data_IF_896610294262
#
_entry.id   IF_896610294262
#
_cell.length_a   1.000
_cell.length_b   1.000
_cell.length_c   1.000
_cell.angle_alpha   90.00
_cell.angle_beta   90.00
_cell.angle_gamma   90.00
#
_symmetry.space_group_name_H-M   'P 1'
#
loop_
_entity.id
_entity.type
_entity.pdbx_description
1 polymer ?
#
# COMPACT_ATOMS: atom_id res chain seq x y z
N UNK A 1 -22.64 -22.41 3.65
CA UNK A 1 -22.90 -21.19 3.63
C UNK A 1 -21.99 -20.33 3.27
N UNK A 2 -22.70 -19.20 2.51
CA UNK A 2 -21.16 -17.92 2.12
C UNK A 2 -20.29 -18.25 2.71
N UNK A 3 -19.38 -18.52 2.82
CA UNK A 3 -17.84 -18.04 3.57
C UNK A 3 -17.84 -16.68 4.23
N UNK A 4 -18.10 -16.47 5.45
CA UNK A 4 -17.85 -15.01 6.26
C UNK A 4 -16.55 -14.40 5.62
N UNK A 5 -17.21 -13.67 4.46
CA UNK A 5 -15.86 -12.15 4.01
C UNK A 5 -15.25 -12.05 5.27
N UNK A 6 -13.57 -11.68 4.97
CA UNK A 6 -12.87 -11.06 5.72
C UNK A 6 -13.08 -9.70 5.95
N UNK A 7 -12.92 -9.11 7.31
CA UNK A 7 -13.22 -7.90 7.30
C UNK A 7 -12.29 -6.93 5.88
N UNK A 8 -12.19 -5.77 6.06
CA UNK A 8 -11.61 -4.68 5.36
C UNK A 8 -10.95 -3.72 6.04
N UNK A 9 -9.71 -2.85 6.28
CA UNK A 9 -8.79 -4.21 6.53
C UNK A 9 -9.34 -5.20 7.31
N UNK A 10 -8.20 -6.63 6.62
CA UNK A 10 -8.40 -7.49 7.85
C UNK A 10 -7.95 -7.55 9.48
N UNK A 11 -8.45 -8.63 9.94
CA UNK A 11 -8.10 -8.78 11.31
C UNK A 11 -7.95 -10.08 11.79
N UNK A 12 -6.99 -10.14 13.17
CA UNK A 12 -6.32 -11.76 13.45
C UNK A 12 -7.59 -13.06 13.61
N UNK A 13 -9.06 -12.29 14.05
CA UNK A 13 -10.01 -13.16 14.02
C UNK A 13 -10.27 -13.56 12.94
N UNK A 14 -10.11 -13.33 11.61
CA UNK A 14 -10.36 -13.80 10.17
C UNK A 14 -9.69 -14.92 9.87
N UNK A 15 -8.32 -15.38 9.87
CA UNK A 15 -7.36 -16.45 10.07
C UNK A 15 -7.71 -17.46 10.96
N UNK A 16 -7.81 -18.42 10.04
CA UNK A 16 -7.95 -19.71 10.83
C UNK A 16 -5.88 -20.07 11.78
N UNK A 17 -6.03 -20.69 12.39
CA UNK A 17 -4.76 -21.40 12.88
C UNK A 17 -3.86 -21.78 11.49
N UNK A 18 -2.38 -21.18 12.10
CA UNK A 18 -1.49 -21.55 11.08
C UNK A 18 -1.25 -22.58 10.79
N UNK A 19 -1.41 -23.76 11.37
CA UNK A 19 -1.47 -25.62 10.88
C UNK A 19 -2.52 -25.84 10.40
N UNK A 20 -3.58 -25.43 10.09
CA UNK A 20 -4.64 -25.25 8.81
C UNK A 20 -4.19 -24.94 7.51
N UNK A 21 -4.14 -23.66 7.52
CA UNK A 21 -2.74 -22.92 6.18
C UNK A 21 -1.54 -24.03 5.97
N UNK A 22 -0.99 -24.35 6.89
CA UNK A 22 0.10 -25.78 6.10
C UNK A 22 -0.29 -27.01 6.20
N UNK A 23 -1.54 -27.39 6.53
CA UNK A 23 -2.32 -28.80 6.09
C UNK A 23 -2.76 -28.45 4.98
N UNK A 24 -3.35 -27.89 4.51
CA UNK A 24 -3.99 -27.25 3.05
C UNK A 24 -2.68 -27.35 2.12
N UNK A 25 -1.80 -26.82 2.32
CA UNK A 25 -0.18 -26.77 1.65
C UNK A 25 0.42 -28.19 1.12
N UNK A 26 0.15 -29.09 1.91
CA UNK A 26 0.91 -30.27 2.27
C UNK A 26 0.33 -31.15 1.37
N UNK A 27 -1.33 -31.04 1.73
CA UNK A 27 -2.33 -31.70 1.12
C UNK A 27 -2.10 -31.51 -0.90
N UNK A 28 -2.68 -30.13 -1.02
CA UNK A 28 -2.54 -29.60 -2.21
C UNK A 28 -1.18 -30.03 -2.79
N UNK A 29 -0.05 -30.00 -2.65
CA UNK A 29 1.12 -29.95 -2.95
C UNK A 29 1.52 -31.74 -3.09
N UNK A 30 1.14 -32.28 -2.52
CA UNK A 30 0.96 -33.44 -2.11
C UNK A 30 0.23 -34.14 -3.43
N UNK A 31 -0.60 -33.56 -3.70
CA UNK A 31 -1.68 -33.74 -5.31
C UNK A 31 -1.11 -33.42 -6.03
N UNK A 32 -0.75 -32.20 -6.41
CA UNK A 32 0.53 -31.90 -7.42
C UNK A 32 1.16 -32.66 -7.98
N UNK A 33 2.50 -33.03 -6.38
CA UNK A 33 3.18 -34.53 -7.42
C UNK A 33 2.77 -35.47 -7.39
N UNK A 34 1.55 -36.11 -7.33
CA UNK A 34 0.79 -37.11 -7.79
C UNK A 34 0.22 -37.42 -8.73
N UNK A 35 -0.34 -36.08 -9.41
CA UNK A 35 -1.60 -36.23 -10.35
C UNK A 35 -1.13 -35.93 -11.51
N UNK A 36 -0.66 -34.35 -11.77
CA UNK A 36 0.09 -33.12 -12.21
C UNK A 36 1.14 -33.10 -12.67
N UNK A 37 2.31 -33.45 -11.67
CA UNK A 37 3.11 -32.99 -12.21
C UNK A 37 4.26 -33.92 -12.66
N UNK A 38 5.42 -33.87 -13.79
CA UNK A 38 5.75 -34.59 -14.32
C UNK A 38 7.18 -34.80 -13.89
N UNK A 39 7.41 -36.20 -13.96
CA UNK A 39 8.74 -36.34 -13.43
C UNK A 39 10.14 -35.93 -13.07
N UNK A 40 10.38 -35.04 -14.34
CA UNK A 40 11.07 -34.43 -14.58
C UNK A 40 11.70 -32.66 -13.86
N UNK A 41 9.91 -32.41 -13.37
CA UNK A 41 10.04 -31.34 -12.82
C UNK A 41 10.55 -30.90 -11.75
N UNK A 42 11.58 -30.32 -11.58
CA UNK A 42 12.17 -30.26 -10.45
C UNK A 42 11.64 -28.49 -9.89
N UNK A 43 11.07 -28.95 -8.17
CA UNK A 43 10.86 -27.84 -7.58
C UNK A 43 11.98 -27.37 -7.12
N UNK A 44 12.25 -25.97 -7.65
CA UNK A 44 13.98 -24.94 -7.31
C UNK A 44 13.12 -25.04 -5.90
N UNK A 45 12.71 -25.06 -5.42
CA UNK A 45 13.25 -23.83 -3.69
C UNK A 45 13.96 -22.59 -3.99
N UNK A 46 13.26 -21.61 -4.31
CA UNK A 46 13.74 -20.73 -3.91
C UNK A 46 13.49 -20.12 -2.99
N UNK A 47 14.57 -19.76 -1.89
CA UNK A 47 14.58 -19.21 -0.94
C UNK A 47 13.58 -17.85 -0.37
N UNK A 48 13.55 -17.03 -1.44
CA UNK A 48 12.82 -16.29 -1.50
C UNK A 48 11.46 -15.76 -2.66
N UNK A 49 10.99 -17.20 -3.12
CA UNK A 49 9.84 -16.95 -4.03
C UNK A 49 10.32 -16.49 -5.69
N UNK A 50 10.78 -15.95 -6.11
CA UNK A 50 10.80 -14.90 -7.10
C UNK A 50 11.79 -15.81 -8.63
N UNK A 51 11.32 -17.25 -8.43
CA UNK A 51 11.55 -17.88 -9.50
C UNK A 51 9.59 -17.95 -9.93
N UNK A 52 9.84 -17.50 -11.34
CA UNK A 52 8.16 -17.82 -11.86
C UNK A 52 7.70 -19.61 -11.86
N UNK A 53 7.43 -19.86 -10.92
CA UNK A 53 6.48 -21.24 -10.40
C UNK A 53 5.42 -21.17 -10.98
N UNK A 54 4.99 -22.28 -11.55
CA UNK A 54 3.33 -22.04 -12.25
C UNK A 54 2.68 -22.14 -10.49
N UNK A 55 1.23 -21.33 -10.89
CA UNK A 55 0.77 -21.03 -9.26
C UNK A 55 0.09 -22.37 -8.64
N UNK A 56 0.01 -22.15 -7.24
CA UNK A 56 0.21 -23.19 -5.92
C UNK A 56 0.75 -23.12 -5.20
N UNK A 57 1.21 -23.61 -4.36
CA UNK A 57 1.61 -24.05 -3.54
C UNK A 57 3.35 -24.45 -2.96
N UNK A 58 4.59 -23.80 -2.80
CA UNK A 58 5.91 -23.98 -2.53
C UNK A 58 6.26 -24.30 -0.95
N UNK A 59 7.07 -25.56 -0.41
CA UNK A 59 7.87 -25.60 0.66
C UNK A 59 9.26 -24.78 0.63
N UNK A 60 9.01 -24.33 1.75
CA UNK A 60 10.02 -24.09 1.68
C UNK A 60 11.09 -24.79 3.37
N UNK A 61 12.12 -24.26 4.30
CA UNK A 61 12.35 -25.25 5.01
C UNK A 61 12.00 -25.41 6.49
N UNK A 62 11.62 -23.65 6.61
CA UNK A 62 10.85 -23.37 7.75
C UNK A 62 9.09 -22.81 7.55
N UNK A 63 8.43 -23.12 6.39
CA UNK A 63 6.86 -22.96 5.90
C UNK A 63 7.11 -23.01 4.78
N UNK A 64 5.63 -22.45 4.11
CA UNK A 64 5.21 -22.92 2.82
C UNK A 64 4.76 -21.02 2.10
N UNK A 65 4.79 -21.25 0.66
CA UNK A 65 4.56 -20.07 0.16
C UNK A 65 3.53 -20.24 -1.09
N UNK A 66 2.23 -19.98 -0.89
CA UNK A 66 1.38 -20.06 -2.13
C UNK A 66 1.72 -18.79 -3.30
N UNK A 67 1.34 -19.25 -4.36
CA UNK A 67 1.09 -17.71 -5.30
C UNK A 67 0.39 -18.55 -6.57
N UNK A 68 -1.65 -17.22 -6.36
CA UNK A 68 -1.83 -17.55 -7.31
C UNK A 68 -1.66 -17.51 -9.24
N UNK A 69 -0.28 -17.25 -9.29
CA UNK A 69 0.20 -16.92 -10.83
C UNK A 69 -0.69 -15.71 -11.69
N UNK A 70 -1.38 -15.12 -10.80
CA UNK A 70 -1.78 -13.78 -11.08
C UNK A 70 -1.37 -12.62 -10.31
N UNK A 71 -0.10 -12.40 -9.35
CA UNK A 71 0.88 -11.55 -9.02
C UNK A 71 0.11 -11.26 -7.78
N UNK A 72 -0.73 -12.28 -6.55
CA UNK A 72 -0.75 -12.06 -5.22
C UNK A 72 -0.56 -13.82 -4.71
N UNK A 73 0.06 -13.31 -3.47
CA UNK A 73 0.66 -14.14 -2.88
C UNK A 73 0.59 -14.03 -1.36
N UNK A 74 1.12 -15.31 -0.59
CA UNK A 74 1.34 -15.73 1.09
C UNK A 74 2.19 -16.53 1.31
N UNK A 75 2.86 -15.88 2.29
CA UNK A 75 3.86 -16.93 3.19
C UNK A 75 3.82 -16.96 4.66
N UNK A 76 3.27 -18.12 4.75
CA UNK A 76 3.48 -18.85 6.06
C UNK A 76 4.95 -19.05 6.44
N UNK A 77 5.35 -18.71 7.61
CA UNK A 77 6.49 -19.16 7.77
C UNK A 77 6.28 -19.59 9.25
N UNK A 78 6.75 -20.79 9.95
CA UNK A 78 7.03 -21.64 11.05
C UNK A 78 8.31 -20.52 12.09
N UNK A 79 8.32 -20.21 13.58
CA UNK A 79 9.38 -19.62 14.14
C UNK A 79 9.05 -20.37 15.66
N UNK A 80 10.22 -20.67 15.81
CA UNK A 80 10.76 -21.58 17.90
C UNK A 80 9.24 -21.15 18.66
N UNK A 81 9.22 -22.33 19.53
CA UNK A 81 8.04 -21.76 20.45
C UNK A 81 6.31 -22.06 19.57
N UNK A 82 6.44 -22.84 19.03
CA UNK A 82 4.89 -22.78 18.47
C UNK A 82 4.32 -21.80 17.42
N UNK A 83 5.39 -20.99 17.12
CA UNK A 83 5.07 -19.26 16.45
C UNK A 83 4.95 -19.26 15.06
N UNK A 84 4.41 -18.55 14.65
CA UNK A 84 4.43 -18.39 13.17
C UNK A 84 4.43 -16.59 12.78
N UNK A 85 4.91 -16.64 11.75
CA UNK A 85 4.42 -15.23 10.51
C UNK A 85 3.63 -15.26 9.73
N UNK A 86 2.76 -14.67 9.45
CA UNK A 86 1.89 -14.88 7.75
C UNK A 86 1.81 -13.65 6.88
N UNK A 87 3.23 -13.92 5.58
CA UNK A 87 3.31 -12.30 5.54
C UNK A 87 2.40 -12.44 3.90
N UNK A 88 1.98 -11.14 2.94
CA UNK A 88 1.32 -11.44 1.88
C UNK A 88 1.81 -9.77 1.19
N UNK A 89 0.98 -9.76 0.15
CA UNK A 89 0.80 -9.34 -1.16
C UNK A 89 -0.72 -9.47 -1.83
N UNK A 90 -1.70 -8.72 -1.86
CA UNK A 90 -2.96 -8.44 -2.64
C UNK A 90 -2.93 -6.94 -3.17
N UNK A 91 -3.30 -6.73 -4.71
CA UNK A 91 -3.11 -5.37 -4.86
C UNK A 91 -4.56 -4.64 -4.06
N UNK A 92 -5.64 -4.76 -3.71
CA UNK A 92 -6.33 -3.98 -2.68
C UNK A 92 -5.77 -3.66 -1.52
N UNK A 93 -4.33 -4.25 -1.34
CA UNK A 93 -3.46 -3.60 0.24
C UNK A 93 -2.89 -2.80 -0.40
N UNK A 94 -2.73 -2.43 -1.49
CA UNK A 94 -1.89 -1.17 -1.72
C UNK A 94 -1.59 0.33 -0.65
N UNK A 95 -2.78 0.01 -0.15
CA UNK A 95 -2.84 1.35 0.80
C UNK A 95 -1.88 1.47 1.83
N UNK A 96 -1.83 -0.12 2.18
CA UNK A 96 -0.33 0.03 3.69
C UNK A 96 0.79 0.29 2.98
N UNK A 97 0.93 0.29 1.91
CA UNK A 97 2.51 0.56 1.04
C UNK A 97 2.95 2.07 0.53
N UNK A 98 1.62 2.38 0.30
CA UNK A 98 1.38 3.74 -0.51
C UNK A 98 1.70 4.87 0.98
N UNK A 99 0.90 4.45 1.90
CA UNK A 99 0.86 5.05 3.37
C UNK A 99 2.64 4.51 4.04
N UNK A 100 3.31 3.79 3.80
CA UNK A 100 4.54 3.19 4.47
C UNK A 100 4.65 3.02 5.72
N UNK A 101 3.64 2.22 5.84
CA UNK A 101 3.00 1.36 7.64
C UNK A 101 4.48 0.59 7.56
N UNK A 102 4.85 0.91 8.75
CA UNK A 102 5.80 -0.32 9.62
C UNK A 102 4.63 -1.43 10.36
N UNK A 103 4.42 -2.56 8.88
CA UNK A 103 3.58 -3.68 9.67
C UNK A 103 4.49 -4.81 10.71
N UNK A 104 5.90 -4.12 10.95
CA UNK A 104 6.32 -4.64 12.52
C UNK A 104 5.90 -4.03 13.65
N UNK A 105 5.79 -2.52 13.80
CA UNK A 105 5.23 -1.87 14.79
C UNK A 105 4.33 -2.32 15.44
N UNK A 106 5.23 -2.41 16.97
CA UNK A 106 4.33 -3.00 18.24
C UNK A 106 4.35 -4.54 18.46
N UNK A 107 4.94 -5.22 17.37
CA UNK A 107 5.09 -6.11 16.88
C UNK A 107 5.79 -6.85 18.51
N UNK A 108 5.80 -8.54 18.49
CA UNK A 108 6.34 -8.89 19.65
C UNK A 108 7.63 -9.07 19.49
N UNK A 109 8.94 -9.19 20.90
CA UNK A 109 10.04 -9.16 20.86
C UNK A 109 10.85 -10.43 19.90
N UNK A 110 10.07 -11.53 20.29
CA UNK A 110 10.46 -13.18 19.60
C UNK A 110 10.30 -12.70 17.74
N UNK A 111 10.07 -11.58 17.40
CA UNK A 111 9.67 -11.91 15.64
C UNK A 111 11.18 -11.75 15.23
N UNK A 112 10.80 -12.44 14.00
CA UNK A 112 12.47 -12.77 13.03
C UNK A 112 12.72 -11.41 12.50
N UNK A 113 12.97 -10.10 13.30
CA UNK A 113 12.93 -8.94 12.51
C UNK A 113 14.27 -8.61 11.66
N UNK A 114 15.63 -9.25 11.62
CA UNK A 114 16.14 -8.82 10.44
C UNK A 114 15.99 -9.58 9.29
N UNK A 115 15.15 -10.87 9.38
CA UNK A 115 14.44 -11.87 8.55
C UNK A 115 13.63 -10.95 7.57
N UNK A 116 12.50 -10.24 8.53
CA UNK A 116 11.25 -9.67 7.81
C UNK A 116 11.63 -8.35 7.22
N UNK A 117 12.27 -7.41 7.64
CA UNK A 117 12.78 -6.36 7.11
C UNK A 117 13.81 -6.85 5.86
N UNK A 118 14.34 -7.90 5.70
CA UNK A 118 15.65 -8.57 4.40
C UNK A 118 14.28 -8.60 3.81
N UNK A 119 13.20 -9.49 3.92
CA UNK A 119 12.14 -9.74 3.01
C UNK A 119 11.15 -8.20 2.46
N UNK A 120 10.97 -7.62 3.81
CA UNK A 120 10.00 -6.31 3.07
C UNK A 120 10.91 -5.34 1.70
N UNK A 121 12.16 -5.21 2.71
CA UNK A 121 12.89 -4.78 1.50
C UNK A 121 13.15 -4.64 0.46
N UNK A 122 12.96 -6.08 0.35
CA UNK A 122 13.65 -6.95 -0.97
C UNK A 122 12.09 -6.81 -2.29
N UNK A 123 11.08 -7.00 -1.44
CA UNK A 123 9.88 -7.45 -2.27
C UNK A 123 8.83 -5.76 -2.18
N UNK A 124 9.57 -4.70 -1.58
CA UNK A 124 9.12 -3.05 -2.33
C UNK A 124 10.18 -3.07 -3.29
N UNK A 125 11.31 -3.63 -3.45
CA UNK A 125 12.09 -3.62 -4.72
C UNK A 125 11.44 -3.90 -6.66
N UNK A 126 10.72 -5.21 -5.71
CA UNK A 126 10.25 -5.86 -7.14
C UNK A 126 8.97 -5.73 -6.95
N UNK A 127 8.38 -4.31 -6.84
CA UNK A 127 7.29 -3.49 -7.12
C UNK A 127 6.13 -4.52 -6.57
N UNK A 128 6.11 -5.82 -5.42
CA UNK A 128 5.46 -6.15 -4.94
C UNK A 128 5.66 -6.67 -3.28
N UNK A 129 5.27 -5.58 -2.73
CA UNK A 129 6.01 -5.24 -1.31
C UNK A 129 5.01 -5.91 -0.33
N UNK A 130 5.29 -6.33 0.52
CA UNK A 130 4.30 -6.84 1.38
C UNK A 130 2.88 -5.71 2.06
N UNK A 131 1.80 -6.12 1.62
CA UNK A 131 1.19 -5.22 2.25
C UNK A 131 0.28 -5.62 3.45
N UNK A 132 0.26 -6.93 4.24
CA UNK A 132 -0.05 -7.08 5.26
C UNK A 132 0.67 -8.61 6.14
N UNK A 133 0.97 -8.52 7.17
CA UNK A 133 1.73 -8.78 7.80
C UNK A 133 1.24 -9.61 8.98
N UNK A 134 0.86 -10.81 10.12
CA UNK A 134 0.08 -11.39 11.44
C UNK A 134 1.14 -12.27 11.99
N UNK A 135 1.32 -12.15 13.16
CA UNK A 135 1.98 -12.88 13.85
C UNK A 135 0.98 -14.18 14.96
N UNK A 136 1.58 -15.52 14.76
CA UNK A 136 1.01 -15.88 15.89
C UNK A 136 1.57 -16.67 17.15
N UNK A 137 0.88 -15.65 18.08
CA UNK A 137 2.15 -16.24 19.54
C UNK A 137 2.11 -17.98 19.79
N UNK A 138 1.23 -18.54 19.57
CA UNK A 138 1.10 -20.04 19.85
C UNK A 138 -0.26 -20.12 20.25
N UNK A 139 -1.30 -19.35 20.19
CA UNK A 139 -2.99 -19.01 20.87
C UNK A 139 -3.79 -18.10 19.48
N UNK A 140 -2.78 -17.31 19.20
CA UNK A 140 -3.93 -16.54 18.52
C UNK A 140 -2.97 -15.56 17.78
N UNK A 141 -3.37 -15.30 16.13
CA UNK A 141 -2.67 -14.18 15.25
C UNK A 141 -2.93 -12.77 16.31
N UNK A 142 -2.09 -11.98 16.00
CA UNK A 142 -1.87 -10.18 16.11
C UNK A 142 -1.43 -9.83 14.93
N UNK A 143 -1.64 -8.53 14.91
CA UNK A 143 -0.62 -7.45 13.89
C UNK A 143 0.00 -6.26 13.95
N UNK A 144 0.11 -5.60 13.26
CA UNK A 144 -0.11 -4.02 13.71
C UNK A 144 -1.21 -3.66 13.18
N UNK A 145 -1.74 -2.80 14.33
CA UNK A 145 -2.70 -2.33 14.25
C UNK A 145 -2.73 -0.73 13.01
N UNK A 146 -3.60 -0.70 12.41
CA UNK A 146 -3.79 0.00 10.83
C UNK A 146 -4.01 1.43 11.52
N UNK A 147 -4.20 3.07 11.15
CA UNK A 147 -4.46 4.24 11.61
C UNK A 147 -6.18 4.06 10.88
N UNK A 148 -7.14 4.96 11.19
CA UNK A 148 -7.99 4.91 11.05
C UNK A 148 -7.95 5.43 8.98
N UNK A 149 -8.54 5.00 8.39
CA UNK A 149 -8.57 5.17 6.87
C UNK A 149 -7.71 4.49 5.69
N UNK A 150 -6.81 3.48 6.17
CA UNK A 150 -6.49 2.12 5.37
C UNK A 150 -8.25 1.70 5.17
N UNK A 151 -8.31 1.42 3.45
CA UNK A 151 -9.51 0.52 2.84
C UNK A 151 -9.09 -0.84 3.17
N UNK A 152 -7.89 -1.55 2.84
CA UNK A 152 -8.29 -2.95 2.96
C UNK A 152 -6.37 -3.01 2.84
N UNK A 153 -5.76 -4.58 3.46
CA UNK A 153 -4.80 -4.67 3.48
C UNK A 153 -4.06 -6.44 2.79
N UNK A 154 -5.29 -6.38 1.81
CA UNK A 154 -5.14 -7.49 0.76
C UNK A 154 -5.45 -9.04 1.75
N UNK A 155 -5.53 -9.41 2.93
CA UNK A 155 -6.08 -10.46 3.63
C UNK A 155 -6.33 -11.29 2.81
N UNK A 156 -7.87 -10.66 1.90
CA UNK A 156 -8.84 -11.42 1.20
C UNK A 156 -7.94 -12.72 0.25
N UNK A 157 -6.91 -12.55 0.13
CA UNK A 157 -5.75 -13.59 -0.57
C UNK A 157 -5.70 -14.99 0.13
N UNK A 158 -5.91 -15.02 1.51
CA UNK A 158 -5.54 -15.98 2.40
C UNK A 158 -7.36 -16.42 2.69
N UNK A 159 -8.35 -15.77 2.15
CA UNK A 159 -10.07 -15.80 3.10
C UNK A 159 -10.59 -17.28 2.69
N UNK A 160 -9.82 -18.36 1.72
CA UNK A 160 -10.25 -19.54 1.50
C UNK A 160 -9.28 -20.37 2.23
N UNK A 161 -7.99 -20.17 2.09
CA UNK A 161 -7.31 -20.93 2.76
C UNK A 161 -7.38 -21.29 4.25
N UNK A 162 -6.78 -22.49 4.46
CA UNK A 162 -6.95 -23.34 6.01
C UNK A 162 -8.67 -24.00 6.33
N UNK A 163 -9.34 -23.74 4.78
CA UNK A 163 -11.02 -24.22 4.88
C UNK A 163 -10.55 -25.36 3.99
N UNK A 164 -12.07 -26.35 4.65
CA UNK A 164 -12.73 -27.53 3.36
C UNK A 164 -12.74 -26.88 1.89
N UNK A 165 -13.42 -26.19 1.98
CA UNK A 165 -14.02 -25.56 0.88
C UNK A 165 -12.81 -24.09 0.01
N UNK A 166 -11.87 -24.18 0.60
CA UNK A 166 -10.36 -23.89 -0.24
C UNK A 166 -10.27 -25.21 -0.50
N UNK A 167 -9.68 -26.23 -0.24
CA UNK A 167 -8.79 -27.52 -0.78
C UNK A 167 -9.81 -27.80 -1.63
N UNK A 168 -11.39 -28.45 -1.43
CA UNK A 168 -12.02 -28.77 -2.45
C UNK A 168 -12.29 -27.34 -3.67
N UNK A 169 -11.84 -26.33 -3.60
CA UNK A 169 -11.93 -25.28 -4.61
C UNK A 169 -10.76 -25.07 -5.54
N UNK A 170 -9.25 -25.96 -4.96
CA UNK A 170 -8.20 -25.67 -5.91
C UNK A 170 -7.83 -26.25 -7.09
N UNK A 171 -7.28 -25.77 -7.71
CA UNK A 171 -6.75 -26.14 -9.43
C UNK A 171 -6.61 -27.36 -9.60
N UNK A 172 -5.37 -27.73 -8.77
CA UNK A 172 -5.01 -29.41 -9.42
C UNK A 172 -6.16 -30.29 -9.69
N UNK A 173 -7.62 -30.89 -8.91
CA UNK A 173 -8.19 -31.32 -9.34
C UNK A 173 -9.71 -31.02 -8.90
N UNK A 174 -11.07 -31.08 -9.64
CA UNK A 174 -11.92 -31.16 -9.70
C UNK A 174 -12.86 -32.07 -8.79
N UNK A 175 -13.25 -31.38 -7.76
CA UNK A 175 -13.97 -32.26 -6.75
C UNK A 175 -15.75 -32.04 -7.22
N UNK A 176 -16.41 -33.36 -7.05
CA UNK A 176 -17.72 -32.90 -6.47
C UNK A 176 -18.47 -32.22 -5.55
N UNK A 177 -19.21 -31.23 -5.68
CA UNK A 177 -19.45 -30.19 -4.78
C UNK A 177 -20.79 -31.11 -3.23
N UNK A 178 -20.38 -32.32 -2.63
CA UNK A 178 -21.23 -32.79 -1.82
C UNK A 178 -20.45 -33.06 -0.88
N UNK A 179 -21.38 -33.28 0.46
CA UNK A 179 -21.28 -33.37 1.87
C UNK A 179 -19.89 -34.49 2.29
N UNK A 180 -20.10 -35.43 1.50
CA UNK A 180 -18.92 -36.62 1.55
C UNK A 180 -17.09 -35.93 1.53
N UNK A 181 -16.78 -35.53 0.13
CA UNK A 181 -16.19 -34.88 0.00
C UNK A 181 -15.40 -33.59 1.25
N UNK A 182 -16.22 -32.86 1.18
CA UNK A 182 -16.78 -31.82 2.39
C UNK A 182 -15.95 -32.67 3.75
N UNK A 183 -17.25 -33.67 4.55
CA UNK A 183 -16.28 -34.28 5.45
C UNK A 183 -14.89 -34.87 5.34
N UNK A 184 -14.81 -35.75 3.98
CA UNK A 184 -13.54 -35.83 3.86
C UNK A 184 -12.53 -34.93 4.12
N UNK A 185 -12.31 -34.04 3.98
CA UNK A 185 -11.84 -32.69 3.40
C UNK A 185 -11.43 -32.17 4.80
N UNK A 186 -12.34 -32.08 5.45
CA UNK A 186 -12.51 -31.31 7.04
C UNK A 186 -10.90 -32.38 8.01
N UNK A 187 -11.87 -33.82 7.49
CA UNK A 187 -10.94 -34.49 8.79
C UNK A 187 -9.75 -34.61 8.35
N UNK A 188 -9.45 -34.93 6.96
CA UNK A 188 -7.91 -35.07 6.12
C UNK A 188 -7.23 -33.64 6.80
N UNK A 189 -7.38 -32.37 6.46
CA UNK A 189 -7.02 -31.33 6.92
C UNK A 189 -6.90 -30.42 8.62
N UNK A 190 -7.83 -31.17 9.33
CA UNK A 190 -7.58 -31.49 10.86
C UNK A 190 -6.67 -32.01 11.29
N UNK A 191 -6.82 -33.66 10.79
CA UNK A 191 -5.86 -34.43 10.86
C UNK A 191 -4.31 -34.22 11.05
N UNK A 192 -3.93 -33.55 9.74
CA UNK A 192 -2.89 -33.18 9.26
C UNK A 192 -2.14 -31.63 9.94
N UNK A 193 -3.02 -30.83 10.45
CA UNK A 193 -3.12 -29.67 11.02
C UNK A 193 -2.63 -30.04 12.39
N UNK A 194 -3.18 -30.77 13.28
CA UNK A 194 -2.83 -31.88 14.78
C UNK A 194 -1.90 -32.76 14.75
N UNK A 195 -1.21 -32.69 13.64
CA UNK A 195 -0.25 -33.33 13.74
C UNK A 195 -0.19 -35.17 13.48
N UNK A 196 -1.36 -35.57 13.36
CA UNK A 196 -2.04 -37.03 13.47
C UNK A 196 -1.32 -38.06 13.17
N UNK A 197 -1.38 -39.14 13.14
CA UNK A 197 -0.87 -40.15 12.81
C UNK A 197 -0.46 -40.11 11.09
N UNK A 198 0.39 -40.45 10.76
CA UNK A 198 1.04 -40.17 9.34
C UNK A 198 0.33 -41.43 8.54
N UNK A 199 -0.16 -42.69 8.87
CA UNK A 199 -0.78 -43.76 8.38
C UNK A 199 -2.47 -43.50 7.81
N UNK A 200 -2.67 -42.90 8.72
CA UNK A 200 -4.36 -42.37 9.42
C UNK A 200 -4.56 -41.25 7.90
N UNK A 201 -3.64 -40.16 7.70
CA UNK A 201 -3.47 -38.64 7.19
C UNK A 201 -3.55 -39.79 5.27
N UNK A 202 -3.17 -40.40 5.31
CA UNK A 202 -2.26 -41.11 3.64
C UNK A 202 -4.18 -41.84 3.24
N UNK A 203 -4.67 -42.43 4.63
CA UNK A 203 -5.91 -43.38 4.06
C UNK A 203 -6.91 -42.00 3.75
N UNK A 204 -7.03 -41.06 4.67
CA UNK A 204 -7.67 -39.78 4.39
C UNK A 204 -7.67 -39.09 3.02
N UNK A 205 -6.32 -39.04 2.50
CA UNK A 205 -6.16 -38.23 1.01
C UNK A 205 -6.20 -39.33 -0.27
N UNK A 206 -6.06 -40.32 0.16
CA UNK A 206 -6.99 -41.69 -0.72
C UNK A 206 -8.50 -41.57 -0.78
N UNK A 207 -8.63 -41.56 0.28
CA UNK A 207 -10.23 -41.33 0.32
C UNK A 207 -10.96 -40.35 -0.28
N UNK A 208 -10.01 -38.79 -0.20
CA UNK A 208 -10.45 -37.76 -0.82
C UNK A 208 -10.53 -37.87 -2.08
N UNK A 209 -8.97 -38.37 -2.50
CA UNK A 209 -8.59 -38.04 -4.21
C UNK A 209 -8.83 -38.72 -4.96
N UNK A 210 -9.30 -40.55 -4.15
CA UNK A 210 -9.90 -41.52 -5.18
C UNK A 210 -8.49 -42.68 -5.24
N UNK A 211 -9.13 -43.67 -4.83
CA UNK A 211 -7.96 -44.91 -5.47
C UNK A 211 -7.64 -44.92 -6.47
N UNK A 212 -8.74 -44.79 -7.67
CA UNK A 212 -8.43 -44.40 -9.17
C UNK A 212 -7.37 -43.94 -9.66
N UNK A 213 -6.99 -42.29 -8.91
CA UNK A 213 -5.95 -41.23 -9.51
C UNK A 213 -5.05 -41.42 -8.51
N UNK A 214 -5.13 -42.21 -7.38
CA UNK A 214 -4.13 -42.34 -6.04
C UNK A 214 -3.24 -43.30 -6.10
N UNK A 215 -2.07 -44.05 -6.92
CA UNK A 215 -1.37 -44.80 -5.77
C UNK A 215 -0.71 -44.80 -4.53
N UNK A 216 -1.35 -44.92 -3.34
CA UNK A 216 -0.96 -45.31 -2.44
C UNK A 216 0.74 -45.44 -1.54
N UNK A 217 1.20 -46.81 -2.81
CA UNK A 217 2.41 -47.30 -2.21
C UNK A 217 3.67 -46.65 -3.05
N UNK A 218 3.23 -46.00 -4.69
CA UNK A 218 4.17 -44.97 -5.28
C UNK A 218 4.17 -43.84 -4.72
N UNK A 219 3.17 -43.00 -3.87
CA UNK A 219 2.93 -41.92 -3.52
C UNK A 219 3.80 -41.87 -2.11
N UNK A 220 3.94 -42.66 -1.09
CA UNK A 220 4.61 -42.91 0.17
C UNK A 220 5.96 -43.09 -0.58
N UNK A 221 6.34 -43.70 -1.39
CA UNK A 221 7.83 -44.32 -1.78
C UNK A 221 8.27 -42.22 -2.58
N UNK A 222 7.68 -41.57 -3.43
CA UNK A 222 8.27 -40.69 -3.70
C UNK A 222 8.12 -39.48 -2.57
N UNK A 223 6.79 -39.51 -1.63
CA UNK A 223 6.79 -37.99 -0.81
C UNK A 223 7.28 -38.46 0.53
N UNK A 224 7.69 -39.89 0.97
CA UNK A 224 8.07 -40.15 2.28
C UNK A 224 6.70 -40.55 3.44
N UNK A 225 6.84 -41.34 3.76
CA UNK A 225 5.74 -42.16 4.40
C UNK A 225 5.59 -40.92 5.63
N UNK A 226 6.07 -40.27 6.12
CA UNK A 226 6.01 -38.86 7.00
C UNK A 226 5.33 -37.15 6.25
N UNK A 227 4.47 -37.51 4.89
CA UNK A 227 4.47 -35.85 4.10
C UNK A 227 4.27 -35.58 5.14
N UNK A 228 2.70 -35.80 5.74
CA UNK A 228 1.45 -35.12 6.33
C UNK A 228 2.10 -34.89 7.41
N UNK A 229 3.12 -35.51 8.30
CA UNK A 229 3.56 -35.04 9.70
C UNK A 229 4.69 -33.75 9.37
N UNK A 230 4.08 -32.97 10.71
CA UNK A 230 4.55 -31.38 10.65
C UNK A 230 5.86 -32.18 11.69
N UNK A 231 7.47 -31.48 10.51
CA UNK A 231 8.69 -32.07 10.22
C UNK A 231 8.98 -30.17 10.77
N UNK A 232 8.88 -29.66 11.55
CA UNK A 232 9.79 -28.25 11.59
C UNK A 232 11.17 -28.10 11.67
N UNK A 233 11.98 -27.83 10.98
CA UNK A 233 12.89 -26.51 10.75
C UNK A 233 12.47 -25.24 11.08
N UNK A 234 12.02 -24.57 12.59
CA UNK A 234 11.23 -23.52 12.34
C UNK A 234 12.44 -22.33 12.49
N UNK A 235 12.02 -21.55 12.02
CA UNK A 235 13.46 -19.90 12.27
C UNK A 235 13.75 -19.57 13.70
N UNK A 236 14.60 -19.54 13.99
CA UNK A 236 15.02 -19.42 15.44
C UNK A 236 14.45 -17.74 15.50
N UNK A 237 13.80 -17.97 16.81
CA UNK A 237 13.36 -16.73 17.01
C UNK A 237 14.22 -15.25 17.16
N UNK A 238 13.93 -13.97 16.81
CA UNK A 238 14.41 -12.93 16.75
C UNK A 238 14.77 -12.25 18.09
N UNK A 239 15.70 -11.77 18.33
CA UNK A 239 16.35 -10.56 19.39
C UNK A 239 14.84 -8.77 18.91
N UNK A 240 14.58 -8.96 20.32
CA UNK A 240 13.34 -6.96 20.04
C UNK A 240 14.72 -6.46 19.70
N UNK A 241 14.03 -5.54 18.44
CA UNK A 241 14.82 -4.32 18.18
C UNK A 241 15.01 -3.26 19.09
N UNK A 242 16.42 -2.49 19.23
CA UNK A 242 17.18 -1.69 20.43
C UNK A 242 15.83 -0.69 20.34
N UNK A 243 15.03 -0.29 19.09
CA UNK A 243 14.16 1.15 19.51
C UNK A 243 13.10 0.39 19.01
N UNK A 244 11.96 0.76 19.94
CA UNK A 244 10.76 -0.03 19.66
C UNK A 244 10.25 1.06 18.84
N UNK A 245 9.78 -0.07 17.61
CA UNK A 245 8.79 0.49 16.32
C UNK A 245 7.90 1.33 16.42
N UNK A 246 7.24 2.01 16.02
CA UNK A 246 6.21 3.54 16.67
C UNK A 246 5.03 2.81 15.21
N UNK A 247 3.99 2.53 15.81
CA UNK A 247 3.04 2.51 15.45
C UNK A 247 2.45 3.96 14.51
N UNK A 248 2.25 4.02 13.80
CA UNK A 248 1.63 5.11 13.19
C UNK A 248 0.65 5.62 13.09
N UNK A 249 -0.03 6.62 13.55
CA UNK A 249 -1.23 6.86 14.04
C UNK A 249 -2.11 7.84 13.24
N UNK A 250 -1.54 9.04 12.25
CA UNK A 250 -2.19 9.07 10.91
C UNK A 250 -1.93 9.27 9.24
N UNK A 251 -2.65 8.43 8.41
CA UNK A 251 -2.54 8.10 7.20
C UNK A 251 -2.04 9.66 6.52
N UNK A 252 -1.55 9.60 5.39
CA UNK A 252 -0.82 10.39 4.79
C UNK A 252 -2.16 11.79 3.82
N UNK A 253 -3.28 11.00 3.39
CA UNK A 253 -3.79 12.02 3.45
C UNK A 253 -4.62 12.81 4.32
N UNK A 254 -4.66 12.35 5.76
CA UNK A 254 -5.00 13.08 6.91
C UNK A 254 -3.99 13.59 7.77
N UNK A 255 -2.26 13.67 7.10
CA UNK A 255 -1.66 14.28 7.32
C UNK A 255 -1.54 15.72 6.19
N UNK A 256 -1.91 15.23 5.10
CA UNK A 256 -2.08 16.63 3.86
C UNK A 256 -3.18 17.09 4.26
N UNK A 257 -3.75 16.87 4.99
CA UNK A 257 -5.24 17.56 5.42
C UNK A 257 -5.48 18.11 5.99
N UNK A 258 -3.95 17.81 7.64
CA UNK A 258 -4.01 18.52 8.66
C UNK A 258 -2.94 19.75 8.18
N UNK A 259 -1.84 19.32 7.31
CA UNK A 259 -1.45 20.81 7.03
C UNK A 259 -1.97 21.54 5.98
N UNK A 260 -2.78 21.22 5.17
CA UNK A 260 -3.72 21.82 4.25
C UNK A 260 -4.68 22.66 5.31
N UNK A 261 -5.61 22.30 6.26
CA UNK A 261 -5.94 22.79 7.57
C UNK A 261 -5.51 23.98 7.90
N UNK A 262 -3.73 23.96 8.40
CA UNK A 262 -3.32 25.00 9.34
C UNK A 262 -2.94 25.90 8.11
N UNK A 263 -2.49 25.53 6.43
CA UNK A 263 -2.26 26.89 5.61
C UNK A 263 -3.30 27.40 5.11
N UNK A 264 -4.86 27.15 5.55
CA UNK A 264 -6.21 27.41 5.47
C UNK A 264 -5.81 28.96 6.32
N UNK A 265 -5.47 28.22 7.78
CA UNK A 265 -5.64 29.20 8.77
C UNK A 265 -4.22 30.85 9.04
N UNK A 266 -3.38 29.97 8.25
CA UNK A 266 -1.86 30.74 8.14
C UNK A 266 -1.94 32.16 7.98
N UNK A 267 -1.82 33.25 8.62
CA UNK A 267 -1.24 34.59 7.69
C UNK A 267 -0.17 34.44 6.83
N UNK A 268 -0.49 35.20 5.66
CA UNK A 268 1.33 35.26 5.25
C UNK A 268 1.56 36.57 5.95
N UNK A 269 2.98 36.06 5.47
CA UNK A 269 4.11 37.29 5.51
C UNK A 269 4.38 38.11 4.69
N UNK A 270 4.28 38.94 5.21
CA UNK A 270 5.18 40.69 4.26
C UNK A 270 5.94 40.21 3.71
N UNK A 271 6.22 40.27 2.23
CA UNK A 271 7.63 40.12 1.42
C UNK A 271 7.67 40.60 0.32
N UNK A 272 8.76 41.34 0.56
CA UNK A 272 9.27 41.79 -1.10
C UNK A 272 8.63 41.17 -2.08
N UNK A 273 7.85 42.32 -3.11
CA UNK A 273 8.08 41.92 -4.48
C UNK A 273 9.02 41.38 -5.24
N UNK A 274 8.91 40.12 -6.08
CA UNK A 274 9.57 39.93 -6.85
C UNK A 274 10.01 41.13 -8.37
N UNK A 275 10.83 40.92 -8.63
CA UNK A 275 11.57 42.15 -9.60
C UNK A 275 10.62 41.43 -10.86
N UNK A 276 10.56 42.43 -11.94
CA UNK A 276 9.78 42.10 -12.98
C UNK A 276 11.01 41.40 -13.64
N UNK A 277 10.07 40.03 -14.13
CA UNK A 277 10.82 38.60 -15.23
C UNK A 277 9.94 38.86 -16.24
N UNK A 278 11.08 38.55 -17.26
CA UNK A 278 10.67 38.02 -18.84
C UNK A 278 9.44 37.32 -18.64
N UNK A 279 9.13 35.97 -18.06
CA UNK A 279 7.70 35.32 -18.05
C UNK A 279 7.16 36.45 -17.08
N UNK A 280 7.17 36.99 -16.65
CA UNK A 280 5.91 37.85 -15.81
C UNK A 280 5.62 38.91 -16.93
N UNK A 281 6.60 39.58 -17.86
CA UNK A 281 6.00 40.54 -18.91
C UNK A 281 5.30 39.47 -20.01
N UNK A 282 5.77 38.32 -19.91
CA UNK A 282 5.13 37.37 -21.40
C UNK A 282 3.69 37.27 -20.76
N UNK A 283 3.38 36.78 -19.42
CA UNK A 283 2.11 36.41 -18.75
C UNK A 283 1.02 37.52 -18.80
N UNK A 284 1.87 38.70 -18.73
CA UNK A 284 1.10 39.87 -18.82
C UNK A 284 0.17 40.76 -20.11
N UNK A 285 1.37 40.24 -21.11
CA UNK A 285 1.13 40.39 -22.66
C UNK A 285 0.09 39.38 -23.51
N UNK A 286 -0.04 38.40 -22.80
CA UNK A 286 -1.00 37.33 -23.10
C UNK A 286 -2.02 37.76 -22.75
N UNK A 287 -2.31 37.86 -21.31
CA UNK A 287 -3.39 37.68 -20.49
C UNK A 287 -4.15 39.14 -21.02
N UNK A 288 -3.05 40.28 -20.81
CA UNK A 288 -3.95 41.33 -21.36
C UNK A 288 -4.40 41.84 -23.05
N UNK A 289 -3.86 40.78 -23.74
CA UNK A 289 -4.40 40.42 -24.65
C UNK A 289 -5.63 39.65 -25.14
N UNK A 290 -5.84 38.85 -24.74
CA UNK A 290 -6.83 37.83 -24.64
C UNK A 290 -7.69 38.32 -23.92
N UNK A 291 -7.90 39.21 -22.57
CA UNK A 291 -8.87 40.00 -22.27
C UNK A 291 -9.18 41.55 -23.06
N UNK A 292 -8.70 41.84 -24.04
CA UNK A 292 -8.90 43.03 -24.72
C UNK A 292 -9.59 42.39 -26.25
N UNK A 293 -9.30 40.79 -26.63
CA UNK A 293 -9.85 40.12 -27.67
C UNK A 293 -11.23 39.90 -27.26
N UNK A 294 -11.62 39.14 -26.11
CA UNK A 294 -12.89 39.19 -25.38
C UNK A 294 -13.56 40.16 -25.21
N UNK A 295 -13.28 41.40 -24.78
CA UNK A 295 -13.76 42.40 -24.31
C UNK A 295 -14.01 42.53 -22.53
N UNK A 296 -13.77 41.45 -21.99
CA UNK A 296 -14.01 41.61 -20.69
C UNK A 296 -12.88 41.58 -19.74
N UNK A 297 -13.07 41.19 -18.09
CA UNK A 297 -11.93 40.97 -17.13
C UNK A 297 -11.62 38.80 -17.50
N UNK A 298 -10.26 38.80 -17.53
CA UNK A 298 -9.91 37.26 -17.17
C UNK A 298 -8.97 37.58 -16.03
N UNK A 299 -8.99 36.23 -15.25
CA UNK A 299 -8.56 35.87 -14.00
C UNK A 299 -7.58 34.41 -14.46
N UNK A 300 -6.32 34.62 -14.49
CA UNK A 300 -5.80 32.91 -14.68
C UNK A 300 -5.29 32.92 -13.22
N UNK A 301 -5.61 31.71 -13.29
CA UNK A 301 -5.18 31.05 -11.77
C UNK A 301 -4.03 30.18 -11.66
N UNK A 302 -3.20 30.04 -11.13
CA UNK A 302 -2.50 28.37 -10.70
C UNK A 302 -1.84 27.80 -9.84
N UNK A 303 -1.54 26.53 -9.40
CA UNK A 303 -0.94 26.26 -8.12
C UNK A 303 0.48 25.31 -8.59
N UNK A 304 1.86 25.76 -8.22
CA UNK A 304 2.90 25.08 -8.68
C UNK A 304 3.76 25.05 -7.19
N UNK A 305 3.92 24.16 -7.50
CA UNK A 305 5.60 23.10 -6.68
C UNK A 305 7.07 23.11 -7.27
N UNK A 306 7.54 22.53 -6.82
CA UNK A 306 8.82 22.54 -7.29
C UNK A 306 9.23 21.56 -8.32
N UNK A 307 8.40 20.45 -8.79
CA UNK A 307 8.55 19.77 -10.00
C UNK A 307 7.27 19.78 -10.76
N UNK A 308 5.68 20.20 -10.01
CA UNK A 308 4.56 20.06 -10.57
C UNK A 308 4.16 21.74 -10.99
N UNK A 309 3.05 21.70 -11.73
CA UNK A 309 2.18 22.41 -12.00
C UNK A 309 0.63 21.97 -12.00
N UNK A 310 -0.28 22.68 -11.57
CA UNK A 310 -1.45 22.78 -12.21
C UNK A 310 -1.80 23.05 -13.61
N UNK A 311 -2.60 22.56 -14.00
CA UNK A 311 -3.43 23.23 -15.66
C UNK A 311 -3.61 24.65 -14.53
N UNK A 312 -3.45 25.36 -15.57
CA UNK A 312 -3.66 26.84 -15.42
C UNK A 312 -4.91 26.96 -15.75
N UNK A 313 -6.25 27.58 -14.92
CA UNK A 313 -7.58 27.94 -14.61
C UNK A 313 -7.84 29.33 -15.35
N UNK A 314 -8.12 29.50 -16.58
CA UNK A 314 -8.73 31.02 -17.07
C UNK A 314 -9.98 30.93 -17.05
N UNK A 315 -11.09 31.85 -16.54
CA UNK A 315 -11.89 32.13 -15.77
C UNK A 315 -12.61 33.78 -16.38
N UNK A 316 -13.69 33.48 -16.55
CA UNK A 316 -14.12 35.00 -17.01
C UNK A 316 -14.46 36.18 -15.69
N UNK A 317 -15.15 36.98 -15.92
CA UNK A 317 -16.66 38.18 -15.49
C UNK A 317 -16.85 37.53 -14.44
N UNK A 318 -17.52 36.42 -15.14
CA UNK A 318 -18.84 35.43 -14.02
C UNK A 318 -18.44 34.25 -13.70
N UNK A 319 -16.81 34.13 -14.08
CA UNK A 319 -16.62 32.99 -13.41
C UNK A 319 -16.46 31.68 -13.78
N UNK A 320 -16.91 31.57 -15.02
CA UNK A 320 -17.22 30.51 -16.20
C UNK A 320 -15.59 30.31 -16.51
N UNK A 321 -15.08 29.13 -16.63
CA UNK A 321 -13.98 28.44 -16.95
C UNK A 321 -14.11 28.66 -18.44
N UNK A 322 -12.80 28.86 -19.07
CA UNK A 322 -12.79 28.84 -20.51
C UNK A 322 -11.97 27.50 -21.07
N UNK A 323 -13.11 27.01 -21.99
CA UNK A 323 -12.57 26.05 -22.63
C UNK A 323 -11.34 25.57 -23.54
N UNK A 324 -10.79 27.24 -23.87
CA UNK A 324 -9.45 27.54 -24.18
C UNK A 324 -8.39 27.49 -22.92
N UNK A 325 -7.28 26.14 -23.29
CA UNK A 325 -6.49 26.61 -22.22
C UNK A 325 -5.47 27.30 -22.79
N UNK A 326 -4.37 27.91 -21.64
CA UNK A 326 -3.65 28.47 -21.69
C UNK A 326 -2.26 27.86 -22.55
N UNK A 327 -1.80 29.08 -23.83
CA UNK A 327 -1.52 28.37 -24.49
C UNK A 327 0.35 27.41 -24.27
N UNK A 328 1.15 28.22 -22.95
CA UNK A 328 2.16 27.87 -22.57
C UNK A 328 2.30 27.60 -21.30
N UNK A 329 1.26 26.19 -21.24
CA UNK A 329 1.46 25.57 -19.87
C UNK A 329 2.52 25.29 -18.96
N UNK A 330 3.91 25.74 -19.54
CA UNK A 330 5.17 25.75 -18.78
C UNK A 330 5.70 26.90 -18.51
N UNK A 331 4.91 27.93 -18.56
CA UNK A 331 5.17 29.40 -18.52
C UNK A 331 5.03 30.04 -16.61
N UNK A 332 4.34 29.15 -15.80
CA UNK A 332 4.33 29.24 -14.52
C UNK A 332 5.38 28.43 -13.72
N UNK A 333 5.53 27.36 -13.78
CA UNK A 333 6.91 26.90 -14.08
C UNK A 333 8.03 27.81 -14.21
N UNK A 334 8.47 28.74 -15.03
CA UNK A 334 9.66 28.98 -15.35
C UNK A 334 9.20 30.65 -14.52
N UNK A 335 8.43 31.12 -14.30
CA UNK A 335 7.73 32.47 -13.89
C UNK A 335 8.04 31.87 -12.24
N UNK A 336 7.76 30.87 -11.90
CA UNK A 336 7.86 30.62 -10.13
C UNK A 336 9.77 30.40 -9.95
N UNK A 337 10.22 29.78 -10.91
CA UNK A 337 11.93 29.83 -11.06
C UNK A 337 12.93 31.54 -10.98
N UNK A 338 11.97 31.36 -11.73
CA UNK A 338 12.45 33.27 -11.81
C UNK A 338 12.81 34.62 -10.40
N UNK A 339 11.38 33.89 -10.19
CA UNK A 339 10.45 34.90 -9.08
C UNK A 339 11.37 34.32 -7.73
N UNK A 340 12.15 32.81 -7.69
CA UNK A 340 12.27 32.05 -6.52
C UNK A 340 13.65 33.29 -5.56
N UNK A 341 13.30 33.13 -4.45
CA UNK A 341 14.15 34.28 -3.51
C UNK A 341 15.05 33.39 -2.85
N UNK A 342 16.59 32.84 -2.64
CA UNK A 342 16.62 31.92 -2.16
C UNK A 342 16.74 32.15 -0.26
N UNK A 343 16.14 33.24 0.24
CA UNK A 343 16.20 33.52 1.93
C UNK A 343 14.26 33.09 2.14
N UNK A 344 13.69 33.68 1.28
CA UNK A 344 11.90 33.90 1.06
C UNK A 344 11.71 32.61 0.58
N UNK A 345 11.80 31.89 -0.31
CA UNK A 345 11.43 30.87 -1.32
C UNK A 345 10.62 31.27 -2.84
N UNK A 346 9.80 30.49 -3.15
CA UNK A 346 9.60 30.68 -4.12
C UNK A 346 7.46 30.74 -3.33
N UNK A 347 6.54 30.86 -4.47
CA UNK A 347 5.27 31.34 -4.44
C UNK A 347 4.31 29.87 -4.66
N UNK A 348 3.51 29.10 -4.20
CA UNK A 348 2.51 27.82 -4.28
C UNK A 348 1.26 28.44 -5.24
N UNK A 349 0.67 29.64 -5.07
CA UNK A 349 -1.13 30.09 -5.72
C UNK A 349 -0.01 31.45 -6.38
N UNK A 350 -0.45 31.57 -7.57
CA UNK A 350 -0.79 32.93 -8.47
C UNK A 350 -1.80 33.20 -8.82
N UNK A 351 -2.21 34.06 -9.00
CA UNK A 351 -3.38 35.19 -9.65
C UNK A 351 -2.88 36.17 -10.09
N UNK A 352 -3.36 35.86 -11.44
CA UNK A 352 -2.86 37.13 -12.57
C UNK A 352 -4.47 37.73 -12.96
N UNK A 353 -5.24 38.62 -12.76
CA UNK A 353 -6.08 39.06 -13.73
C UNK A 353 -6.21 40.34 -14.46
N UNK A 354 -6.86 40.22 -15.24
CA UNK A 354 -6.15 41.06 -16.48
C UNK A 354 -7.58 41.69 -17.13
N UNK A 355 -7.25 43.51 -17.58
CA UNK A 355 -8.95 44.04 -17.30
C UNK A 355 -8.65 44.45 -19.41
N UNK A 356 -9.61 44.35 -20.28
CA UNK A 356 -9.83 45.05 -21.33
C UNK A 356 -9.07 45.73 -22.00
N UNK A 357 -8.90 46.57 -21.01
CA UNK A 357 -8.24 48.36 -20.92
C UNK A 357 -6.95 48.01 -20.37
N UNK A 358 -5.92 47.09 -20.81
CA UNK A 358 -4.77 46.42 -20.59
C UNK A 358 -4.42 46.67 -19.17
N UNK A 359 -5.08 46.78 -18.10
CA UNK A 359 -4.76 46.74 -16.46
C UNK A 359 -4.57 45.22 -16.31
N UNK A 360 -3.17 44.58 -15.66
CA UNK A 360 -2.66 43.69 -15.42
C UNK A 360 -2.50 43.37 -13.96
N UNK A 361 -2.82 43.12 -12.55
CA UNK A 361 -2.78 42.56 -11.27
C UNK A 361 -2.01 41.04 -11.19
N UNK A 362 -1.17 41.33 -10.48
CA UNK A 362 -0.87 39.78 -10.43
C UNK A 362 -0.48 39.49 -8.44
N UNK A 363 -1.55 38.55 -8.06
CA UNK A 363 -1.27 38.14 -6.46
C UNK A 363 -0.55 37.00 -6.16
N UNK A 364 0.35 36.88 -4.76
CA UNK A 364 1.21 35.70 -4.84
C UNK A 364 0.43 35.24 -3.39
N UNK A 365 0.65 33.94 -3.40
CA UNK A 365 0.50 33.56 -1.94
C UNK A 365 1.89 31.93 -1.73
N UNK A 366 2.39 32.47 -0.91
CA UNK A 366 4.20 31.32 -0.23
C UNK A 366 3.69 30.71 0.82
N UNK A 367 2.91 31.04 1.58
CA UNK A 367 2.49 30.40 2.95
C UNK A 367 1.03 29.93 3.35
N UNK A 368 -0.07 30.71 3.18
CA UNK A 368 -0.99 30.37 3.09
C UNK A 368 -1.76 29.87 1.48
N UNK A 369 -3.28 29.18 2.20
CA UNK A 369 -4.17 28.91 0.95
C UNK A 369 -5.06 29.77 0.58
N UNK A 370 -4.98 30.65 -0.59
CA UNK A 370 -5.12 32.27 -0.35
C UNK A 370 -6.49 31.89 -0.75
N UNK A 371 -7.73 33.00 -0.02
CA UNK A 371 -8.95 33.06 -0.09
C UNK A 371 -9.85 32.82 -1.35
N UNK A 372 -8.92 33.23 -2.36
CA UNK A 372 -9.44 32.90 -3.73
C UNK A 372 -9.97 31.53 -4.41
N UNK A 373 -8.46 30.71 -3.52
CA UNK A 373 -8.33 29.65 -3.97
C UNK A 373 -9.30 28.25 -3.87
N UNK A 374 -10.66 28.73 -3.72
CA UNK A 374 -11.93 28.24 -3.19
C UNK A 374 -13.25 28.60 -3.63
N UNK A 375 -13.52 28.17 -4.91
CA UNK A 375 -15.47 26.89 -4.40
C UNK A 375 -15.45 26.41 -5.97
N UNK A 376 -15.92 25.04 -6.06
CA UNK A 376 -16.82 24.29 -6.45
C UNK A 376 -16.63 23.04 -5.45
N UNK A 377 -17.63 22.43 -5.07
CA UNK A 377 -18.77 21.96 -5.93
C UNK A 377 -19.04 20.48 -5.77
N UNK A 378 -19.04 19.20 -6.00
CA UNK A 378 -19.11 17.84 -5.45
C UNK A 378 -18.00 17.48 -5.72
N UNK A 379 -17.12 17.96 -6.13
CA UNK A 379 -15.63 17.68 -6.19
C UNK A 379 -15.05 17.94 -7.92
N UNK A 380 -15.21 19.09 -7.69
CA UNK A 380 -14.59 19.64 -9.70
C UNK A 380 -13.58 20.44 -9.05
N UNK A 381 -12.51 21.12 -10.54
CA UNK A 381 -11.07 21.46 -10.22
C UNK A 381 -11.28 22.89 -9.85
N UNK A 382 -10.36 23.09 -8.73
CA UNK A 382 -9.57 24.32 -7.88
C UNK A 382 -8.80 23.53 -7.18
N UNK A 383 -7.52 24.08 -7.30
CA UNK A 383 -5.92 23.72 -6.63
C UNK A 383 -5.97 23.08 -5.59
N UNK A 384 -5.54 21.86 -5.90
CA UNK A 384 -4.98 20.80 -4.94
C UNK A 384 -4.28 21.74 -3.91
N UNK A 385 -3.75 21.18 -2.40
CA UNK A 385 -2.29 21.25 -1.51
C UNK A 385 -1.23 21.28 -2.05
N UNK A 386 -0.48 22.13 -1.97
CA UNK A 386 1.21 21.67 -2.32
C UNK A 386 1.06 20.10 -1.35
N UNK A 387 1.84 19.18 -2.36
CA UNK A 387 2.25 18.29 -1.86
C UNK A 387 3.23 18.39 -0.89
N UNK A 388 3.19 17.19 0.53
CA UNK A 388 4.09 17.13 1.56
C UNK A 388 5.40 16.98 1.78
N UNK A 389 6.13 16.47 0.39
CA UNK A 389 7.84 16.63 0.14
C UNK A 389 7.94 17.43 -0.32
N UNK A 390 7.37 18.34 -1.57
CA UNK A 390 7.77 19.47 -2.06
C UNK A 390 7.53 20.39 -0.91
N UNK A 391 6.80 20.56 0.20
CA UNK A 391 6.03 21.44 1.42
C UNK A 391 7.89 21.32 1.76
N UNK A 392 8.05 20.20 2.62
CA UNK A 392 9.23 19.41 3.23
C UNK A 392 10.96 20.54 2.45
N UNK A 393 10.78 20.02 1.26
CA UNK A 393 11.86 20.92 0.23
C UNK A 393 11.99 22.68 0.34
N UNK A 394 11.06 22.92 0.46
CA UNK A 394 10.29 23.84 -0.17
C UNK A 394 10.57 24.65 1.51
N UNK A 395 10.29 24.42 2.41
CA UNK A 395 10.47 24.78 3.74
C UNK A 395 12.32 24.86 4.24
N UNK A 396 12.81 24.04 4.04
CA UNK A 396 13.86 23.43 4.23
C UNK A 396 15.40 24.05 3.48
N UNK A 397 14.92 25.11 2.16
CA UNK A 397 15.28 25.86 1.55
C UNK A 397 15.14 26.95 1.78
N UNK A 398 13.80 27.71 2.37
CA UNK A 398 13.84 29.06 3.06
C UNK A 398 14.87 29.35 4.42
N UNK A 399 14.98 30.64 4.26
CA UNK A 399 15.71 30.96 6.01
C UNK A 399 14.83 30.91 6.59
N UNK A 400 14.83 30.61 8.22
CA UNK A 400 13.83 30.02 9.58
C UNK A 400 12.72 31.22 9.55
N UNK A 401 13.48 32.54 9.85
CA UNK A 401 12.47 33.41 9.63
C UNK A 401 11.33 33.51 8.53
N UNK A 402 11.51 33.18 7.12
CA UNK A 402 10.37 33.12 6.25
C UNK A 402 9.78 31.87 6.22
N UNK A 403 9.81 30.74 7.37
CA UNK A 403 9.00 29.29 7.49
C UNK A 403 7.84 29.76 8.34
N UNK A 404 6.77 30.06 8.04
CA UNK A 404 5.23 29.90 8.46
C UNK A 404 4.99 29.01 9.36
N UNK A 405 4.61 29.07 10.90
CA UNK A 405 4.36 28.11 11.95
C UNK A 405 3.93 26.90 12.10
N UNK A 406 3.09 26.51 10.73
CA UNK A 406 2.62 25.34 10.52
C UNK A 406 3.71 24.44 9.82
N UNK A 407 4.62 24.77 9.49
CA UNK A 407 6.30 24.25 8.96
C UNK A 407 6.50 22.81 10.05
N UNK A 408 6.19 23.21 11.52
CA UNK A 408 6.09 22.12 12.74
C UNK A 408 5.42 21.15 11.94
N UNK A 409 4.48 21.24 11.27
CA UNK A 409 3.63 19.83 10.87
C UNK A 409 4.30 19.10 9.92
N UNK A 410 4.76 19.47 9.51
CA UNK A 410 5.83 18.88 8.07
C UNK A 410 6.97 17.74 8.83
N UNK A 411 7.07 17.93 10.25
CA UNK A 411 8.17 16.88 10.68
C UNK A 411 7.71 15.54 10.76
N UNK A 412 9.01 14.45 10.57
CA UNK A 412 8.07 13.09 10.14
C UNK A 412 7.46 12.27 11.38
N UNK A 413 7.69 12.78 12.86
CA UNK A 413 7.76 12.75 14.14
C UNK A 413 5.75 12.74 13.88
N UNK A 414 5.41 13.61 13.41
CA UNK A 414 3.63 14.47 13.47
C UNK A 414 2.81 13.35 13.18
N UNK A 415 3.07 12.23 12.27
CA UNK A 415 2.22 11.00 11.65
C UNK A 415 2.19 9.86 13.05
N UNK A 416 3.31 9.93 14.04
CA UNK A 416 3.19 9.14 14.75
C UNK A 416 2.90 9.73 16.39
N UNK A 417 3.03 11.47 16.26
CA UNK A 417 2.58 11.72 17.53
C UNK A 417 2.39 13.36 17.09
N UNK A 418 0.96 13.40 16.35
CA UNK A 418 -0.05 14.34 16.01
C UNK A 418 -0.21 15.79 17.29
N UNK A 419 0.15 16.83 16.93
CA UNK A 419 -0.19 17.91 17.66
C UNK A 419 -1.54 18.03 17.88
N UNK A 420 -2.06 18.35 19.07
CA UNK A 420 -3.34 18.00 19.34
C UNK A 420 -4.12 19.54 19.56
N UNK A 421 -3.46 20.88 19.05
CA UNK A 421 -3.50 22.33 19.00
C UNK A 421 -3.57 23.07 17.42
N UNK A 422 -4.09 22.34 16.37
CA UNK A 422 -3.91 22.51 15.18
C UNK A 422 -5.49 22.67 14.54
#
# INVERSE_FOLDING_TARGET
MSPTSFHQPGRPEDLPPPEMLWAQSRIELGAYRLIEARPEETFAYDPVGTTYARGGFTLGPHGTHFNNGSGCWWRLTWVEGGRAVLTGWEPLGQDTIDEGLDLLAGGPDWLPWEWLDTLMARYLREQMGVSFLYWWDGAAWGRTDYPDGIGDDGLCTVARSGTPEGLLGFLSVHFPDDEAHRAVADELMRHVAEGGDGDRAWELFRDLYGSDRVDLDAARELLGADWFTRRDDPMTAGTPSAEPRRRRVLTRQDWDALVARAMRAATEAERPAPPESEELRVLREGLGSLAAERGGELTFTVACERGAVSFPELVDASGEALEVPWEDGLLPLRLRRAETHPEHGAWYFLRARATATGGVTVERAYDHWPAWGRRSGWFPDRMTPPRLPDLREEMAARSPRWRPEWTRLLDEEVPYDPPTDV
#
